data_IF_213745595364
#
_entry.id   IF_213745595364
#
_cell.length_a   1.000
_cell.length_b   1.000
_cell.length_c   1.000
_cell.angle_alpha   90.00
_cell.angle_beta   90.00
_cell.angle_gamma   90.00
#
_symmetry.space_group_name_H-M   'P 1'
#
loop_
_entity.id
_entity.type
_entity.pdbx_description
1 polymer ?
#
# COMPACT_ATOMS: atom_id res chain seq x y z
N UNK A 1 8.95 14.23 27.56
CA UNK A 1 8.63 13.50 26.41
C UNK A 1 7.69 14.72 25.24
N UNK A 2 8.32 14.68 24.52
CA UNK A 2 7.37 15.90 23.12
C UNK A 2 6.37 14.73 22.85
N UNK A 3 5.33 15.45 22.48
CA UNK A 3 4.14 15.02 22.29
C UNK A 3 3.81 14.17 20.69
N UNK A 4 4.72 14.72 19.97
CA UNK A 4 5.32 14.60 18.50
C UNK A 4 6.33 13.25 18.08
N UNK A 5 6.50 12.87 17.41
CA UNK A 5 7.52 11.70 16.98
C UNK A 5 7.54 11.30 15.57
N UNK A 6 8.20 11.51 14.90
CA UNK A 6 8.33 10.45 13.64
C UNK A 6 9.13 9.40 13.59
N UNK A 7 8.71 8.42 13.56
CA UNK A 7 9.34 6.89 12.94
C UNK A 7 9.74 7.01 11.24
N UNK A 8 10.73 6.76 10.81
CA UNK A 8 11.31 6.43 9.08
C UNK A 8 12.37 5.56 9.59
N UNK A 9 12.53 5.09 8.25
CA UNK A 9 13.59 3.95 7.94
C UNK A 9 13.12 3.36 6.49
N UNK A 10 14.49 2.07 5.93
CA UNK A 10 13.61 1.83 5.12
C UNK A 10 13.64 0.23 5.08
N UNK A 11 12.89 -0.76 4.12
CA UNK A 11 12.86 -2.16 4.79
C UNK A 11 14.28 -2.78 5.32
N UNK A 12 13.66 -4.06 6.54
CA UNK A 12 14.67 -4.28 7.44
C UNK A 12 15.26 -3.18 8.53
N UNK A 13 15.14 -2.17 8.79
CA UNK A 13 15.29 -1.95 9.80
C UNK A 13 14.63 -1.69 11.33
N UNK A 14 13.82 -2.59 10.99
CA UNK A 14 13.11 -2.58 12.50
C UNK A 14 11.71 -1.63 12.66
N UNK A 15 10.91 -1.10 11.75
CA UNK A 15 10.13 -0.03 12.46
C UNK A 15 9.21 -1.30 13.25
N UNK A 16 8.68 -2.10 12.55
CA UNK A 16 7.56 -2.36 13.44
C UNK A 16 8.08 -3.09 14.64
N UNK A 17 9.20 -3.71 14.94
CA UNK A 17 9.64 -3.60 16.61
C UNK A 17 9.93 -3.12 17.56
N UNK A 18 10.32 -1.94 16.38
CA UNK A 18 10.15 -0.24 17.25
C UNK A 18 8.78 -0.12 17.77
N UNK A 19 7.85 0.01 16.72
CA UNK A 19 6.78 0.12 17.23
C UNK A 19 6.24 -0.33 18.17
N UNK A 20 6.15 -1.90 17.93
CA UNK A 20 5.60 -2.66 19.42
C UNK A 20 6.25 -2.16 20.40
N UNK A 21 7.12 -2.26 20.28
CA UNK A 21 8.32 -1.21 22.19
C UNK A 21 7.51 -0.11 22.70
N UNK A 22 7.06 0.72 21.43
CA UNK A 22 6.89 2.16 21.65
C UNK A 22 4.98 1.96 22.60
N UNK A 23 4.06 1.12 21.64
CA UNK A 23 2.96 0.18 22.10
C UNK A 23 2.98 -0.23 23.62
N UNK A 24 3.82 -1.05 23.68
CA UNK A 24 4.25 -1.81 25.04
C UNK A 24 4.54 -0.83 26.44
N UNK A 25 5.39 0.44 25.93
CA UNK A 25 5.35 1.37 26.51
C UNK A 25 4.71 1.92 26.99
N UNK A 26 3.28 2.92 26.19
CA UNK A 26 2.33 3.76 26.35
C UNK A 26 1.38 3.24 27.27
N UNK A 27 1.29 1.49 26.77
CA UNK A 27 0.40 0.47 27.42
C UNK A 27 0.32 0.13 28.81
N UNK A 28 2.14 0.41 29.60
CA UNK A 28 2.47 -0.16 31.07
C UNK A 28 2.95 1.73 31.69
N UNK A 29 2.25 3.10 30.56
CA UNK A 29 1.83 4.39 31.42
C UNK A 29 0.59 4.24 31.53
N UNK A 30 -0.35 3.33 31.29
CA UNK A 30 -1.48 3.42 31.31
C UNK A 30 -2.52 4.30 30.37
N UNK A 31 -1.96 4.28 29.24
CA UNK A 31 -2.56 5.51 28.36
C UNK A 31 -2.93 4.45 27.36
N UNK A 32 -4.48 5.22 27.00
CA UNK A 32 -5.56 4.61 26.10
C UNK A 32 -4.67 4.81 24.49
N UNK A 33 -4.27 3.82 23.80
CA UNK A 33 -3.34 4.02 22.50
C UNK A 33 -4.31 3.54 21.43
N UNK A 34 -4.38 4.57 20.32
CA UNK A 34 -5.00 4.11 19.06
C UNK A 34 -4.68 3.79 17.91
N UNK A 35 -4.33 2.99 17.04
CA UNK A 35 -3.61 2.56 16.14
C UNK A 35 -4.16 2.49 15.11
N UNK A 36 -3.34 2.66 13.79
CA UNK A 36 -4.49 3.09 12.39
C UNK A 36 -3.12 3.03 10.92
N UNK A 37 -3.88 3.30 10.06
CA UNK A 37 -3.58 3.01 8.68
C UNK A 37 -4.24 3.69 7.60
N UNK A 38 -3.91 4.14 6.25
CA UNK A 38 -4.71 4.84 5.43
C UNK A 38 -5.41 3.45 4.46
N UNK A 39 -4.84 2.55 4.27
CA UNK A 39 -6.05 1.49 4.12
C UNK A 39 -6.10 0.28 4.48
N UNK A 40 -7.21 -0.78 4.38
CA UNK A 40 -7.53 -1.68 5.18
C UNK A 40 -6.76 -2.66 5.27
N UNK A 41 -5.86 -2.99 4.28
CA UNK A 41 -4.55 -3.67 4.54
C UNK A 41 -3.43 -3.32 5.37
N UNK A 42 -2.88 -2.37 4.89
CA UNK A 42 -1.75 -1.91 6.46
C UNK A 42 -2.42 -1.97 7.45
N UNK A 43 -3.92 -1.37 7.63
CA UNK A 43 -4.49 -1.78 9.04
C UNK A 43 -4.40 -3.07 9.27
N UNK A 44 -4.89 -3.94 8.84
CA UNK A 44 -4.89 -5.26 8.99
C UNK A 44 -3.63 -5.87 9.39
N UNK A 45 -2.59 -5.64 8.25
CA UNK A 45 -1.15 -5.91 8.30
C UNK A 45 -0.29 -5.77 10.04
N UNK A 46 -0.96 -4.44 10.55
CA UNK A 46 -0.38 -4.04 11.72
C UNK A 46 -1.46 -4.47 12.81
N UNK A 47 -2.29 -4.83 12.67
CA UNK A 47 -2.88 -5.68 13.68
C UNK A 47 -2.39 -6.93 13.88
N UNK A 48 -1.81 -7.38 12.57
CA UNK A 48 -1.81 -9.16 12.76
C UNK A 48 0.09 -9.04 13.27
N UNK A 49 0.31 -7.88 13.04
CA UNK A 49 2.02 -7.87 13.52
C UNK A 49 2.02 -7.18 14.94
N UNK A 50 1.07 -6.26 15.36
CA UNK A 50 1.40 -5.94 16.73
C UNK A 50 0.14 -6.66 17.82
N UNK A 51 -0.52 -7.11 17.04
CA UNK A 51 -1.27 -7.57 17.70
C UNK A 51 -2.54 -7.40 18.46
N UNK A 52 -2.44 -6.07 18.16
CA UNK A 52 -3.78 -4.49 18.17
C UNK A 52 -4.69 -4.72 17.28
N UNK A 53 -6.43 -4.00 17.88
CA UNK A 53 -6.62 -3.88 16.17
C UNK A 53 -6.27 -2.06 15.96
N UNK A 54 -5.83 -2.36 15.07
CA UNK A 54 -5.71 -1.21 14.14
C UNK A 54 -6.89 -1.01 12.97
N UNK A 55 -7.16 0.23 12.56
CA UNK A 55 -7.86 0.52 11.82
C UNK A 55 -7.75 1.62 10.58
N UNK A 56 -8.41 1.91 10.11
CA UNK A 56 -8.25 2.72 8.61
C UNK A 56 -8.46 4.22 9.21
N UNK A 57 -7.85 5.19 9.33
CA UNK A 57 -7.71 6.78 9.33
C UNK A 57 -9.12 7.00 9.19
N UNK A 58 -10.17 6.31 7.94
CA UNK A 58 -11.68 6.98 7.66
C UNK A 58 -12.25 6.29 8.41
N UNK A 59 -12.26 5.05 9.32
CA UNK A 59 -12.85 4.37 9.87
C UNK A 59 -12.70 4.55 11.61
N UNK A 60 -11.74 5.16 11.41
CA UNK A 60 -11.23 6.20 13.32
C UNK A 60 -11.84 7.11 13.30
N UNK A 61 -11.82 8.17 12.44
CA UNK A 61 -13.04 9.17 11.86
C UNK A 61 -14.05 9.21 12.29
N UNK A 62 -14.62 8.14 11.75
CA UNK A 62 -16.00 7.85 10.98
C UNK A 62 -16.32 8.59 9.82
N UNK A 63 -16.87 8.25 9.06
CA UNK A 63 -16.94 8.64 7.90
C UNK A 63 -18.38 9.11 7.75
N UNK A 64 -19.40 10.72 7.89
CA UNK A 64 -20.60 10.76 7.65
C UNK A 64 -20.81 11.42 6.47
N UNK A 65 -22.36 10.45 6.05
CA UNK A 65 -22.69 10.78 4.97
C UNK A 65 -23.54 12.02 4.98
N UNK A 66 -22.62 13.08 4.30
CA UNK A 66 -23.31 14.25 3.77
C UNK A 66 -23.71 13.85 2.21
N UNK A 67 -24.47 15.12 1.63
CA UNK A 67 -25.47 14.96 0.42
C UNK A 67 -24.57 15.82 -0.19
N UNK A 68 -23.27 15.01 -0.63
CA UNK A 68 -21.98 16.07 -1.37
C UNK A 68 -20.83 15.35 -1.58
N UNK A 69 -19.85 15.41 -2.65
CA UNK A 69 -18.30 14.86 -2.76
C UNK A 69 -17.40 15.30 -1.50
N UNK A 70 -18.02 16.25 -0.55
CA UNK A 70 -16.86 16.04 0.67
C UNK A 70 -17.10 15.61 1.62
N UNK A 71 -15.77 14.56 2.23
CA UNK A 71 -15.85 13.59 3.04
C UNK A 71 -15.58 14.49 4.35
N UNK A 72 -16.84 14.61 5.08
CA UNK A 72 -16.98 14.85 6.71
C UNK A 72 -16.82 13.72 7.43
N UNK A 73 -15.95 14.36 8.85
CA UNK A 73 -15.94 13.09 9.65
C UNK A 73 -16.92 13.07 10.92
N UNK A 74 -16.54 12.09 11.69
CA UNK A 74 -18.10 12.29 13.10
C UNK A 74 -16.56 12.56 14.10
N UNK A 75 -15.72 12.21 13.94
CA UNK A 75 -14.47 12.56 14.81
C UNK A 75 -13.98 13.91 14.24
N UNK A 76 -13.56 15.43 14.64
CA UNK A 76 -13.63 16.35 14.47
C UNK A 76 -12.85 17.49 15.73
N UNK A 77 -13.01 18.61 15.66
CA UNK A 77 -12.35 19.42 16.80
C UNK A 77 -13.68 19.62 18.16
N UNK A 78 -15.07 19.31 17.47
CA UNK A 78 -15.99 19.22 18.59
C UNK A 78 -16.19 18.09 19.16
N UNK A 79 -15.80 16.87 18.57
CA UNK A 79 -16.10 15.70 18.98
C UNK A 79 -14.78 14.59 19.00
N UNK A 80 -13.82 15.05 19.82
CA UNK A 80 -12.23 14.20 19.79
C UNK A 80 -12.25 12.69 19.82
N UNK A 81 -11.47 11.99 19.32
CA UNK A 81 -10.95 10.56 19.47
C UNK A 81 -10.83 10.98 21.31
N UNK A 82 -11.20 9.90 21.61
CA UNK A 82 -10.92 9.35 23.37
C UNK A 82 -9.98 8.09 23.11
N UNK A 83 -8.68 8.96 22.89
CA UNK A 83 -6.98 8.24 23.20
C UNK A 83 -6.01 9.03 23.38
N UNK A 84 -5.34 9.06 24.66
CA UNK A 84 -3.92 9.12 25.05
C UNK A 84 -2.96 9.94 23.65
N UNK A 85 -2.73 8.57 22.93
CA UNK A 85 -1.56 7.98 21.82
C UNK A 85 -2.29 7.78 21.03
N UNK A 86 -1.84 8.25 19.41
CA UNK A 86 -2.43 8.10 18.30
C UNK A 86 -1.02 7.65 17.53
N UNK A 87 -0.69 6.57 17.27
CA UNK A 87 -0.18 5.63 16.44
C UNK A 87 -0.34 6.05 14.67
N UNK A 88 0.09 6.44 13.52
CA UNK A 88 -0.62 6.33 12.09
C UNK A 88 0.74 5.67 11.60
N UNK A 89 0.82 4.23 10.87
CA UNK A 89 2.14 3.40 10.11
C UNK A 89 1.52 3.94 8.65
N UNK A 90 2.39 4.06 7.74
CA UNK A 90 2.36 4.10 6.35
C UNK A 90 1.70 5.65 5.70
N UNK A 91 2.50 6.54 6.85
CA UNK A 91 2.27 7.38 6.82
C UNK A 91 2.62 8.58 5.06
N UNK A 92 3.34 7.80 4.68
CA UNK A 92 3.89 8.47 3.37
C UNK A 92 2.51 8.23 2.45
N UNK A 93 1.95 7.24 2.64
CA UNK A 93 0.19 7.49 1.62
C UNK A 93 -0.44 8.34 2.11
N UNK A 94 -0.59 9.31 3.37
CA UNK A 94 -1.60 9.85 3.74
C UNK A 94 -0.98 11.36 3.33
N UNK A 95 -2.15 12.09 2.65
CA UNK A 95 -1.93 13.39 2.16
C UNK A 95 -2.82 14.45 3.20
N UNK A 96 -2.39 15.73 2.54
CA UNK A 96 -2.68 16.79 3.60
C UNK A 96 -4.11 16.96 3.91
N UNK A 97 -5.48 16.58 3.35
CA UNK A 97 -6.72 16.71 4.01
C UNK A 97 -6.84 16.10 4.84
N UNK A 98 -6.24 14.24 4.73
CA UNK A 98 -6.74 13.35 5.92
C UNK A 98 -5.85 13.50 6.95
N UNK A 99 -4.57 14.40 7.07
CA UNK A 99 -3.81 14.62 8.26
C UNK A 99 -4.20 15.70 8.78
N UNK A 100 -4.87 16.36 8.31
CA UNK A 100 -5.46 17.85 8.83
C UNK A 100 -7.05 17.36 9.68
N UNK A 101 -7.54 16.26 9.03
CA UNK A 101 -8.81 15.71 9.92
C UNK A 101 -8.20 14.64 10.97
N UNK A 102 -7.41 14.61 10.12
CA UNK A 102 -6.60 13.20 12.12
C UNK A 102 -6.60 14.47 12.92
N UNK A 103 -5.66 16.01 12.73
CA UNK A 103 -5.34 16.83 13.65
C UNK A 103 -6.47 17.48 14.34
N UNK A 104 -7.79 17.62 13.70
CA UNK A 104 -8.16 18.38 14.04
C UNK A 104 -9.19 17.28 15.37
N UNK A 105 -9.04 16.23 15.01
CA UNK A 105 -9.80 15.42 16.02
C UNK A 105 -8.99 14.30 16.71
N UNK A 106 -8.03 15.20 17.28
CA UNK A 106 -7.21 14.52 17.97
C UNK A 106 -7.12 16.01 19.32
N UNK A 107 -6.70 15.55 20.96
CA UNK A 107 -6.41 16.35 22.04
C UNK A 107 -5.12 16.80 21.73
N UNK A 108 -4.89 18.26 22.06
CA UNK A 108 -3.57 18.27 21.82
C UNK A 108 -2.37 18.09 23.36
N UNK A 109 -3.20 17.14 23.77
CA UNK A 109 -2.33 16.25 24.81
C UNK A 109 -1.80 15.08 24.57
N UNK A 110 -2.65 14.24 23.24
CA UNK A 110 -2.43 13.19 22.66
C UNK A 110 -1.15 13.24 21.86
N UNK A 111 -0.24 12.48 22.31
CA UNK A 111 0.77 11.80 21.80
C UNK A 111 0.67 11.05 20.41
N UNK A 112 1.26 11.68 19.52
CA UNK A 112 1.13 11.34 18.05
C UNK A 112 2.68 10.88 17.36
N UNK A 113 2.45 9.73 16.94
CA UNK A 113 3.70 9.03 16.59
C UNK A 113 3.01 8.89 15.29
N UNK A 114 3.87 9.18 14.04
CA UNK A 114 3.98 8.81 12.51
C UNK A 114 5.03 7.91 12.30
N UNK A 115 4.67 6.77 11.48
CA UNK A 115 5.71 5.55 10.51
C UNK A 115 5.19 5.73 9.86
N UNK A 116 6.56 5.62 8.99
CA UNK A 116 6.80 5.49 7.56
C UNK A 116 7.93 5.28 6.78
N UNK A 117 7.55 5.43 5.53
CA UNK A 117 9.43 5.07 4.79
C UNK A 117 9.29 6.75 3.32
N UNK A 118 10.02 7.78 3.90
CA UNK A 118 9.84 8.79 2.98
C UNK A 118 10.19 8.11 1.96
N UNK A 119 10.82 7.46 1.31
CA UNK A 119 11.65 6.79 0.15
C UNK A 119 10.43 5.91 -0.72
N UNK A 120 9.52 6.14 -0.09
CA UNK A 120 8.41 5.09 -0.81
C UNK A 120 7.61 6.22 -1.79
N UNK A 121 6.57 5.64 -2.29
CA UNK A 121 6.28 6.49 -3.11
C UNK A 121 4.55 7.41 -2.28
N UNK A 122 4.76 8.70 -2.51
CA UNK A 122 3.68 9.57 -2.11
C UNK A 122 2.65 9.22 -1.83
N UNK A 123 1.88 9.88 -1.14
CA UNK A 123 0.09 9.65 -1.22
C UNK A 123 0.03 9.82 -2.54
N UNK A 124 -1.56 9.52 -3.08
CA UNK A 124 -2.29 10.01 -4.53
C UNK A 124 -2.45 11.67 -4.09
N UNK A 125 -3.59 11.71 -3.25
CA UNK A 125 -3.98 13.13 -3.03
C UNK A 125 -2.71 14.33 -2.32
N UNK A 126 -3.02 15.80 -2.71
CA UNK A 126 -2.24 16.99 -2.46
C UNK A 126 -1.31 16.38 -1.14
N UNK A 127 -0.27 17.36 -1.62
CA UNK A 127 0.93 17.87 -0.36
C UNK A 127 1.95 16.35 -0.48
N UNK A 128 3.00 16.73 0.56
CA UNK A 128 3.77 15.34 1.17
C UNK A 128 4.37 15.07 2.27
N UNK A 129 3.64 15.41 3.32
CA UNK A 129 3.44 15.33 4.40
C UNK A 129 4.17 14.70 5.50
N UNK A 130 4.70 13.42 5.35
CA UNK A 130 5.73 13.14 6.19
C UNK A 130 7.21 13.25 5.67
N UNK A 131 7.21 13.37 4.38
CA UNK A 131 8.56 14.32 3.88
C UNK A 131 8.61 15.93 4.40
N UNK A 132 7.63 16.69 4.23
CA UNK A 132 8.16 17.67 4.16
C UNK A 132 7.65 17.89 5.84
N UNK A 133 7.50 17.32 6.98
CA UNK A 133 7.81 16.83 8.28
C UNK A 133 9.39 17.05 8.35
N UNK A 134 9.85 16.08 8.27
CA UNK A 134 11.42 14.89 7.85
C UNK A 134 12.13 16.77 7.61
N UNK A 135 11.74 17.24 6.68
CA UNK A 135 12.82 17.99 5.41
C UNK A 135 12.47 19.47 6.51
N UNK A 136 11.42 19.55 7.27
CA UNK A 136 11.57 20.87 7.87
C UNK A 136 12.50 21.15 9.13
N UNK A 137 12.72 19.33 9.86
CA UNK A 137 13.85 19.41 10.95
C UNK A 137 12.80 20.11 12.05
N UNK A 138 11.86 20.43 12.30
CA UNK A 138 11.33 21.06 13.25
C UNK A 138 11.00 20.09 14.66
N UNK A 139 10.20 19.09 13.99
CA UNK A 139 9.88 17.54 14.83
C UNK A 139 11.02 16.68 14.86
N UNK A 140 10.89 16.19 15.96
CA UNK A 140 11.13 14.92 16.30
C UNK A 140 11.17 13.65 15.63
N UNK A 141 12.33 13.58 15.06
CA UNK A 141 12.51 12.34 13.92
C UNK A 141 13.54 11.26 14.18
N UNK A 142 13.03 10.13 14.36
CA UNK A 142 14.20 9.30 14.71
C UNK A 142 14.09 8.18 13.33
N UNK A 143 15.56 7.90 12.40
CA UNK A 143 15.62 7.80 11.43
C UNK A 143 16.70 6.15 11.97
N UNK A 144 15.82 5.42 11.45
CA UNK A 144 16.29 3.87 11.58
C UNK A 144 17.20 3.39 10.14
N UNK A 145 18.48 3.55 10.62
CA UNK A 145 19.32 3.57 9.49
C UNK A 145 20.08 2.18 9.27
N UNK A 146 19.94 1.68 10.49
CA UNK A 146 20.62 0.39 10.51
C UNK A 146 19.74 -1.33 9.83
N UNK A 147 20.53 -2.22 9.21
CA UNK A 147 19.49 -2.98 8.85
C UNK A 147 19.82 -4.38 9.38
N UNK A 148 18.90 -5.07 10.12
CA UNK A 148 19.24 -6.12 11.15
C UNK A 148 20.01 -7.18 10.09
N UNK A 149 20.99 -7.99 10.85
CA UNK A 149 21.32 -8.97 10.46
C UNK A 149 20.97 -10.26 9.37
N UNK A 150 20.09 -10.33 9.66
CA UNK A 150 19.01 -11.60 8.84
C UNK A 150 18.25 -10.88 7.46
N UNK A 151 17.72 -9.34 7.88
CA UNK A 151 17.55 -8.95 6.88
C UNK A 151 19.08 -8.53 5.74
N UNK A 152 19.57 -8.26 6.19
CA UNK A 152 21.16 -7.85 5.29
C UNK A 152 21.28 -9.48 4.34
N UNK A 153 20.56 -10.68 4.86
CA UNK A 153 20.78 -12.35 3.58
C UNK A 153 19.90 -12.08 2.46
N UNK A 154 18.93 -10.90 2.67
CA UNK A 154 18.32 -11.07 1.33
C UNK A 154 18.56 -9.55 0.47
N UNK A 155 18.68 -10.39 -0.63
CA UNK A 155 19.17 -9.54 -1.75
C UNK A 155 18.04 -8.01 -1.68
N UNK A 156 16.64 -8.65 -2.10
CA UNK A 156 15.36 -8.00 -2.17
C UNK A 156 15.75 -6.35 -1.31
N UNK A 157 16.15 -7.13 -0.15
CA UNK A 157 16.15 -5.74 1.29
C UNK A 157 17.59 -4.94 0.75
N UNK A 158 18.69 -5.85 0.31
CA UNK A 158 20.39 -5.04 -0.40
C UNK A 158 20.26 -4.48 -0.95
N UNK A 159 19.21 -4.96 -2.43
CA UNK A 159 18.61 -4.09 -3.44
C UNK A 159 18.11 -2.93 -3.45
N UNK A 160 16.91 -3.12 -2.27
CA UNK A 160 16.18 -1.84 -2.17
C UNK A 160 16.97 -0.74 -1.92
N UNK A 161 18.12 -1.17 -0.56
CA UNK A 161 18.70 0.23 -0.16
C UNK A 161 20.04 1.04 -0.93
N UNK A 162 20.60 0.02 -1.77
CA UNK A 162 20.90 0.70 -3.30
C UNK A 162 20.82 1.56 -4.13
N UNK A 163 19.03 1.23 -4.39
CA UNK A 163 18.13 1.80 -5.42
C UNK A 163 17.50 3.15 -4.43
N UNK A 164 17.53 2.98 -3.52
CA UNK A 164 17.23 4.11 -2.68
C UNK A 164 18.69 5.62 -2.64
N UNK A 165 19.71 4.74 -2.73
CA UNK A 165 20.84 5.34 -2.53
C UNK A 165 21.80 5.66 -4.24
N UNK A 166 20.90 5.67 -4.83
CA UNK A 166 21.00 5.36 -6.55
C UNK A 166 22.13 4.83 -7.07
N UNK A 167 22.56 3.69 -6.12
CA UNK A 167 23.67 2.89 -6.70
C UNK A 167 22.77 1.52 -7.53
N UNK A 168 23.43 1.19 -8.51
CA UNK A 168 22.89 0.26 -9.71
C UNK A 168 23.42 -1.24 -8.87
N UNK A 169 22.55 -1.90 -9.41
CA UNK A 169 21.97 -3.64 -8.80
C UNK A 169 22.51 -4.53 -9.56
N UNK A 170 23.35 -5.40 -9.09
CA UNK A 170 23.58 -6.73 -9.86
C UNK A 170 22.87 -7.46 -10.20
N UNK A 171 22.23 -7.40 -11.50
CA UNK A 171 20.89 -7.95 -12.49
C UNK A 171 21.85 -9.42 -12.98
N UNK A 172 22.76 -9.64 -11.93
CA UNK A 172 23.40 -11.25 -13.14
C UNK A 172 23.52 -12.05 -11.91
N UNK A 173 23.12 -11.89 -10.86
CA UNK A 173 22.70 -12.74 -9.56
C UNK A 173 21.74 -13.54 -9.67
N UNK A 174 21.72 -14.77 -9.36
CA UNK A 174 20.75 -15.93 -9.28
C UNK A 174 20.63 -16.07 -8.29
N UNK A 175 21.09 -16.03 -7.05
CA UNK A 175 20.84 -16.33 -5.57
C UNK A 175 20.17 -15.56 -5.10
N UNK A 176 19.68 -16.76 -3.86
CA UNK A 176 18.84 -15.78 -3.02
C UNK A 176 17.41 -15.53 -3.51
N UNK A 177 16.36 -14.74 -3.10
CA UNK A 177 15.54 -14.19 -3.12
C UNK A 177 15.09 -12.72 -3.96
N UNK A 178 16.01 -12.40 -5.29
CA UNK A 178 16.04 -11.62 -6.16
C UNK A 178 16.69 -12.07 -7.59
N UNK A 179 15.65 -11.48 -8.47
CA UNK A 179 15.76 -12.37 -9.71
C UNK A 179 15.87 -11.68 -11.03
N UNK A 180 17.00 -10.98 -11.91
CA UNK A 180 16.23 -10.61 -13.14
C UNK A 180 16.16 -11.35 -14.35
N UNK A 181 15.15 -11.53 -14.98
CA UNK A 181 15.09 -12.21 -16.36
C UNK A 181 14.94 -11.33 -17.74
N UNK A 182 15.88 -10.86 -18.43
CA UNK A 182 15.93 -10.28 -19.37
C UNK A 182 14.83 -10.42 -20.79
N UNK A 183 14.14 -9.31 -21.40
CA UNK A 183 13.19 -9.64 -22.58
C UNK A 183 13.48 -8.18 -23.14
N UNK A 184 13.23 -8.17 -24.57
CA UNK A 184 13.61 -7.30 -25.20
C UNK A 184 12.41 -7.18 -26.03
N UNK A 185 11.61 -8.18 -26.12
CA UNK A 185 10.13 -8.04 -26.74
C UNK A 185 8.75 -8.10 -25.45
N UNK A 186 7.68 -7.42 -26.11
CA UNK A 186 6.74 -7.19 -25.28
C UNK A 186 5.68 -8.80 -25.37
N UNK A 187 5.89 -9.65 -26.63
CA UNK A 187 5.32 -11.12 -26.13
C UNK A 187 6.08 -11.77 -25.64
N UNK A 188 7.53 -11.74 -26.30
CA UNK A 188 8.25 -12.77 -24.82
C UNK A 188 8.30 -12.36 -23.33
N UNK A 189 7.72 -10.60 -22.93
CA UNK A 189 7.68 -10.57 -21.64
C UNK A 189 6.54 -11.20 -20.85
N UNK A 190 5.56 -10.65 -21.33
CA UNK A 190 3.81 -11.48 -21.72
C UNK A 190 3.99 -13.07 -21.62
N UNK A 191 4.52 -13.70 -22.42
CA UNK A 191 4.89 -14.97 -22.27
C UNK A 191 5.52 -15.89 -20.81
N UNK A 192 6.43 -15.30 -20.74
CA UNK A 192 7.33 -15.34 -19.64
C UNK A 192 6.41 -15.54 -18.32
N UNK A 193 5.51 -13.76 -18.04
CA UNK A 193 5.09 -13.46 -16.89
C UNK A 193 3.94 -14.80 -16.85
N UNK A 194 3.62 -15.10 -17.58
CA UNK A 194 2.40 -16.48 -18.01
C UNK A 194 3.05 -17.72 -17.07
N UNK A 195 4.29 -18.03 -18.00
CA UNK A 195 4.89 -19.00 -17.62
C UNK A 195 5.66 -19.20 -15.70
N UNK A 196 5.87 -18.11 -15.83
CA UNK A 196 6.09 -18.20 -13.87
C UNK A 196 4.90 -18.01 -13.44
N UNK A 197 4.22 -17.34 -13.22
CA UNK A 197 2.53 -17.74 -12.73
C UNK A 197 2.27 -19.14 -12.90
N UNK A 198 2.05 -19.58 -14.12
CA UNK A 198 1.46 -20.70 -14.56
C UNK A 198 2.00 -22.24 -14.37
N UNK A 199 3.06 -22.21 -14.26
CA UNK A 199 4.13 -23.31 -14.76
C UNK A 199 5.65 -23.35 -13.24
N UNK A 200 6.26 -22.17 -13.62
CA UNK A 200 7.49 -22.59 -13.41
C UNK A 200 7.40 -21.82 -11.48
N UNK A 201 7.04 -21.69 -11.09
CA UNK A 201 7.10 -21.12 -9.73
C UNK A 201 5.96 -22.18 -8.71
N UNK A 202 5.23 -22.12 -9.34
CA UNK A 202 4.41 -23.36 -8.80
C UNK A 202 5.01 -24.71 -8.82
N UNK A 203 5.92 -25.26 -9.91
CA UNK A 203 6.28 -26.40 -9.70
C UNK A 203 7.43 -26.22 -9.04
N UNK A 204 8.07 -25.53 -8.96
CA UNK A 204 9.58 -25.39 -8.27
C UNK A 204 9.50 -24.38 -6.80
N UNK A 205 8.38 -24.15 -6.48
CA UNK A 205 8.35 -23.57 -4.99
C UNK A 205 6.96 -24.02 -4.25
N UNK A 206 5.87 -24.42 -5.45
CA UNK A 206 4.94 -24.63 -4.19
C UNK A 206 4.19 -23.53 -4.14
N UNK A 207 3.91 -22.55 -5.17
CA UNK A 207 3.43 -21.36 -4.84
C UNK A 207 2.44 -21.31 -5.76
N UNK A 208 1.17 -20.79 -4.69
CA UNK A 208 -0.24 -20.67 -5.81
C UNK A 208 -0.15 -19.35 -6.38
N UNK A 209 -0.59 -19.31 -8.06
CA UNK A 209 -0.46 -18.37 -8.79
C UNK A 209 -1.71 -17.03 -8.50
N UNK A 210 -2.57 -17.62 -7.18
CA UNK A 210 -3.72 -16.55 -6.62
C UNK A 210 -3.28 -16.17 -5.45
N UNK A 211 -3.21 -16.98 -4.73
CA UNK A 211 -2.49 -16.65 -3.68
C UNK A 211 -1.95 -15.67 -2.88
N UNK A 212 -0.30 -16.26 -3.51
CA UNK A 212 1.21 -15.87 -3.08
C UNK A 212 1.89 -14.80 -4.29
N UNK A 213 1.29 -15.27 -5.64
CA UNK A 213 1.96 -14.43 -6.67
C UNK A 213 1.32 -13.33 -6.96
N UNK A 214 1.66 -12.17 -7.14
CA UNK A 214 1.58 -10.67 -7.67
C UNK A 214 2.00 -10.07 -8.55
N UNK A 215 1.45 -9.89 -9.96
CA UNK A 215 2.22 -8.65 -10.79
C UNK A 215 2.49 -7.75 -11.29
N UNK A 216 3.40 -7.24 -10.76
CA UNK A 216 3.21 -5.55 -10.88
C UNK A 216 3.94 -4.93 -11.95
N UNK A 217 2.89 -3.74 -12.24
CA UNK A 217 3.79 -3.27 -13.36
C UNK A 217 3.18 -1.49 -13.38
N UNK A 218 4.68 -0.56 -13.77
CA UNK A 218 4.52 0.72 -13.23
C UNK A 218 3.36 1.34 -14.18
N UNK A 219 2.41 0.50 -15.51
CA UNK A 219 1.94 1.05 -16.06
C UNK A 219 0.22 -0.15 -16.83
N UNK A 220 -0.55 0.95 -16.49
CA UNK A 220 -1.92 0.66 -16.15
C UNK A 220 -1.79 0.25 -18.14
N UNK A 221 -1.88 1.27 -19.18
CA UNK A 221 -2.32 0.87 -20.25
C UNK A 221 -0.81 0.27 -20.82
N UNK A 222 -0.82 0.00 -22.48
CA UNK A 222 0.15 -0.63 -23.25
C UNK A 222 0.39 -2.21 -22.65
N UNK A 223 1.09 -2.95 -23.91
CA UNK A 223 1.80 -4.25 -24.13
C UNK A 223 2.14 -4.52 -22.98
N UNK A 224 2.82 -4.08 -21.81
CA UNK A 224 3.20 -4.31 -20.52
C UNK A 224 2.22 -3.97 -19.26
N UNK A 225 1.51 -3.46 -19.72
CA UNK A 225 0.09 -2.61 -18.51
C UNK A 225 -0.01 -3.55 -17.67
N UNK A 226 -0.61 -3.09 -16.70
CA UNK A 226 -2.10 -4.02 -16.16
C UNK A 226 -3.09 -4.73 -16.90
N UNK A 227 -3.72 -3.40 -17.86
CA UNK A 227 -5.01 -4.27 -18.76
C UNK A 227 -4.70 -5.42 -19.30
N UNK A 228 -3.63 -5.30 -20.45
CA UNK A 228 -3.49 -6.51 -20.88
C UNK A 228 -2.61 -7.99 -20.62
N UNK A 229 -1.80 -7.36 -18.95
CA UNK A 229 -1.62 -9.07 -18.52
C UNK A 229 -2.35 -9.42 -17.77
N UNK A 230 -3.67 -8.56 -17.38
CA UNK A 230 -4.59 -9.05 -16.42
C UNK A 230 -5.18 -9.77 -17.68
N UNK A 231 -5.53 -9.87 -18.96
CA UNK A 231 -6.38 -10.15 -19.68
C UNK A 231 -5.69 -11.45 -20.08
N UNK A 232 -4.20 -11.65 -20.27
CA UNK A 232 -3.45 -12.76 -20.65
C UNK A 232 -3.49 -13.80 -19.38
N UNK A 233 -3.38 -13.22 -18.46
CA UNK A 233 -3.08 -14.49 -16.83
C UNK A 233 -4.42 -14.75 -16.74
N UNK A 234 -6.06 -13.93 -17.04
CA UNK A 234 -7.19 -14.58 -16.85
C UNK A 234 -7.23 -15.64 -17.49
N UNK A 235 -6.96 -15.34 -19.23
CA UNK A 235 -6.99 -16.59 -20.13
C UNK A 235 -6.29 -17.79 -20.02
N UNK A 236 -5.35 -17.53 -19.18
CA UNK A 236 -4.29 -19.03 -18.99
C UNK A 236 -4.36 -19.48 -17.60
N UNK A 237 -4.82 -18.73 -16.42
CA UNK A 237 -4.97 -18.97 -15.11
C UNK A 237 -6.44 -19.86 -14.84
N UNK A 238 -7.55 -18.98 -15.90
CA UNK A 238 -8.56 -19.24 -15.42
C UNK A 238 -9.49 -19.12 -16.58
N UNK A 239 -9.15 -19.83 -17.29
CA UNK A 239 -9.57 -20.40 -18.96
C UNK A 239 -11.50 -20.16 -18.85
N UNK A 240 -12.29 -19.79 -19.94
CA UNK A 240 -13.69 -20.01 -20.48
C UNK A 240 -13.45 -21.61 -19.59
N UNK A 241 -14.61 -22.23 -19.11
CA UNK A 241 -14.95 -23.71 -18.98
C UNK A 241 -16.47 -24.46 -19.43
N UNK A 242 -16.90 -25.21 -19.90
CA UNK A 242 -18.55 -25.57 -19.94
C UNK A 242 -18.95 -25.40 -18.28
N UNK A 243 -19.71 -25.35 -18.00
CA UNK A 243 -20.67 -24.85 -17.12
C UNK A 243 -19.65 -23.84 -15.80
N UNK A 244 -18.95 -22.63 -16.19
CA UNK A 244 -18.69 -22.08 -15.59
C UNK A 244 -19.01 -20.58 -15.51
N UNK A 245 -19.73 -19.67 -14.41
CA UNK A 245 -20.64 -18.73 -14.93
C UNK A 245 -19.95 -17.71 -15.36
N UNK A 246 -20.32 -16.67 -16.27
CA UNK A 246 -19.90 -15.30 -16.15
C UNK A 246 -20.70 -14.29 -16.27
N UNK A 247 -20.20 -12.83 -16.03
CA UNK A 247 -20.66 -11.86 -15.94
C UNK A 247 -19.86 -10.75 -16.79
N UNK A 248 -20.72 -10.44 -18.09
CA UNK A 248 -19.75 -9.25 -18.68
C UNK A 248 -20.19 -7.63 -17.88
N UNK A 249 -19.04 -6.98 -17.91
CA UNK A 249 -18.89 -5.70 -18.20
C UNK A 249 -18.12 -4.85 -19.82
N UNK A 250 -18.64 -3.45 -19.84
CA UNK A 250 -17.88 -2.77 -20.95
C UNK A 250 -16.44 -3.35 -21.36
N UNK A 251 -16.04 -3.54 -20.00
CA UNK A 251 -14.01 -3.75 -19.60
C UNK A 251 -13.90 -4.80 -19.43
N UNK A 252 -14.52 -5.93 -18.83
CA UNK A 252 -13.81 -7.11 -18.09
C UNK A 252 -14.79 -8.04 -18.53
N UNK A 253 -14.31 -9.23 -18.39
CA UNK A 253 -16.18 -10.45 -18.50
C UNK A 253 -14.98 -11.16 -16.34
N UNK A 254 -15.98 -11.15 -15.84
CA UNK A 254 -15.33 -11.66 -14.13
C UNK A 254 -15.83 -13.05 -14.30
N UNK A 255 -15.21 -14.27 -13.82
CA UNK A 255 -15.53 -15.67 -13.62
C UNK A 255 -15.48 -15.89 -12.23
N UNK A 256 -16.06 -17.06 -11.75
CA UNK A 256 -15.84 -17.58 -10.84
C UNK A 256 -14.30 -18.27 -10.94
N UNK A 257 -13.73 -18.11 -9.89
CA UNK A 257 -11.78 -17.88 -9.76
C UNK A 257 -11.42 -16.45 -9.79
N UNK A 258 -11.87 -15.84 -10.58
CA UNK A 258 -10.76 -14.70 -10.51
C UNK A 258 -10.38 -13.59 -9.43
N UNK A 259 -9.36 -13.34 -9.34
CA UNK A 259 -8.54 -12.50 -8.91
C UNK A 259 -8.78 -11.16 -8.74
N UNK A 260 -9.78 -10.05 -8.28
CA UNK A 260 -10.19 -9.10 -8.68
C UNK A 260 -9.97 -7.75 -7.29
N UNK A 261 -10.15 -6.48 -7.55
CA UNK A 261 -9.57 -5.40 -6.70
C UNK A 261 -11.06 -4.51 -7.05
N UNK A 262 -11.13 -3.75 -5.69
CA UNK A 262 -12.09 -2.60 -5.41
C UNK A 262 -10.97 -1.56 -5.77
N UNK A 263 -11.86 -0.59 -6.28
CA UNK A 263 -10.78 0.35 -7.22
C UNK A 263 -11.45 1.66 -6.89
N UNK A 264 -12.49 1.68 -5.46
CA UNK A 264 -13.13 3.00 -5.02
C UNK A 264 -13.35 2.52 -3.41
N UNK A 265 -13.10 3.30 -2.77
CA UNK A 265 -14.13 3.32 -1.19
C UNK A 265 -15.43 3.12 -1.70
N UNK A 266 -15.68 2.06 -0.44
CA UNK A 266 -17.39 2.01 -0.78
C UNK A 266 -17.80 1.76 0.32
N UNK A 267 -18.37 2.51 1.13
CA UNK A 267 -18.33 2.30 2.79
C UNK A 267 -20.00 1.36 3.28
N UNK A 268 -20.93 1.41 2.04
CA UNK A 268 -21.99 0.84 2.04
C UNK A 268 -22.18 -0.72 1.66
N UNK A 269 -21.41 -1.38 0.61
CA UNK A 269 -21.26 -2.53 0.79
C UNK A 269 -21.00 -3.48 1.79
N UNK A 270 -22.38 -4.30 1.83
CA UNK A 270 -22.23 -5.23 2.75
C UNK A 270 -21.32 -6.46 3.12
N UNK A 271 -21.31 -6.91 4.44
CA UNK A 271 -20.12 -7.74 4.10
C UNK A 271 -20.37 -8.98 5.28
N UNK A 272 -19.93 -10.11 5.31
CA UNK A 272 -20.32 -11.75 5.73
C UNK A 272 -18.96 -12.13 6.53
N UNK A 273 -18.63 -12.54 7.39
CA UNK A 273 -17.37 -13.51 7.53
C UNK A 273 -17.71 -14.25 8.49
N UNK A 274 -17.98 -15.30 8.08
CA UNK A 274 -17.62 -16.53 9.17
C UNK A 274 -16.18 -16.69 9.87
N UNK A 275 -16.76 -16.79 11.16
CA UNK A 275 -15.60 -17.04 12.60
C UNK A 275 -15.52 -18.59 12.80
N UNK A 276 -16.70 -19.18 13.06
CA UNK A 276 -16.98 -20.50 13.58
C UNK A 276 -18.27 -20.87 12.68
N UNK A 277 -19.12 -22.35 12.81
CA UNK A 277 -20.44 -22.76 12.10
C UNK A 277 -21.27 -21.65 12.86
N UNK A 278 -20.33 -21.22 13.95
CA UNK A 278 -22.04 -20.76 15.26
C UNK A 278 -21.41 -18.99 15.33
N UNK A 279 -20.77 -18.74 15.09
CA UNK A 279 -20.37 -17.15 14.58
C UNK A 279 -20.42 -16.82 13.87
N UNK A 280 -20.92 -15.35 13.22
CA UNK A 280 -21.10 -14.60 11.55
C UNK A 280 -20.96 -13.36 12.06
N UNK A 281 -19.35 -12.74 12.01
CA UNK A 281 -19.52 -11.38 11.51
C UNK A 281 -20.11 -10.43 10.86
N UNK A 282 -20.92 -9.63 10.41
CA UNK A 282 -21.24 -8.57 9.86
C UNK A 282 -20.35 -7.21 10.01
N UNK A 283 -20.21 -6.49 8.94
CA UNK A 283 -20.23 -5.53 8.35
C UNK A 283 -20.08 -4.65 7.29
N UNK A 284 -19.52 -3.23 7.09
CA UNK A 284 -20.12 -2.73 5.99
C UNK A 284 -18.47 -1.72 5.64
N UNK A 285 -18.24 -1.74 4.59
CA UNK A 285 -17.46 -1.02 3.67
C UNK A 285 -16.16 -2.25 3.04
N UNK A 286 -16.07 -2.03 1.57
CA UNK A 286 -14.84 -2.70 1.02
C UNK A 286 -14.26 -1.48 0.08
N UNK A 287 -12.73 -0.96 0.37
CA UNK A 287 -12.15 -0.16 -0.07
C UNK A 287 -11.04 0.01 -1.14
N UNK A 288 -10.54 0.64 -1.80
CA UNK A 288 -9.81 0.85 -2.94
C UNK A 288 -8.42 0.33 -2.32
N UNK A 289 -8.31 -0.91 -2.96
CA UNK A 289 -7.27 -1.79 -3.05
C UNK A 289 -7.75 -3.17 -2.22
N UNK A 290 -8.75 -2.93 -1.82
CA UNK A 290 -8.91 -4.28 -1.07
C UNK A 290 -8.97 -5.81 -2.52
N UNK A 291 -8.40 -7.03 -2.37
CA UNK A 291 -8.13 -7.90 -3.58
C UNK A 291 -9.26 -8.90 -2.73
N UNK A 292 -9.70 -9.48 -3.56
CA UNK A 292 -10.65 -10.89 -3.32
C UNK A 292 -10.47 -11.88 -4.88
N UNK A 293 -11.29 -12.64 -4.14
CA UNK A 293 -11.44 -14.04 -5.44
C UNK A 293 -12.80 -14.02 -5.52
N UNK A 294 -13.42 -14.30 -6.72
CA UNK A 294 -14.45 -14.70 -6.69
C UNK A 294 -15.24 -15.89 -6.58
N UNK A 295 -16.00 -16.12 -5.40
CA UNK A 295 -16.55 -17.20 -5.35
C UNK A 295 -17.49 -17.65 -5.97
N UNK A 296 -18.64 -16.99 -6.23
CA UNK A 296 -19.31 -17.38 -7.40
C UNK A 296 -20.10 -16.39 -8.32
N UNK A 297 -20.97 -16.67 -9.16
CA UNK A 297 -21.42 -15.62 -10.29
C UNK A 297 -22.80 -16.00 -10.52
N UNK A 298 -23.80 -15.33 -10.22
CA UNK A 298 -25.04 -15.42 -10.84
C UNK A 298 -25.22 -14.65 -12.33
N UNK A 299 -25.52 -15.40 -13.12
CA UNK A 299 -25.89 -15.09 -14.39
C UNK A 299 -27.06 -14.72 -14.62
N UNK A 300 -28.64 -14.63 -13.86
CA UNK A 300 -29.59 -14.01 -13.65
C UNK A 300 -29.63 -12.91 -13.34
N UNK A 301 -29.36 -12.64 -11.61
CA UNK A 301 -29.13 -11.66 -11.48
C UNK A 301 -28.23 -10.83 -11.77
N UNK A 302 -27.46 -11.19 -12.44
CA UNK A 302 -26.39 -10.24 -12.77
C UNK A 302 -24.95 -9.91 -11.69
N UNK A 303 -25.04 -11.12 -10.80
CA UNK A 303 -24.76 -10.78 -9.13
C UNK A 303 -23.24 -11.57 -9.00
N UNK A 304 -22.14 -11.04 -8.13
CA UNK A 304 -20.74 -11.63 -8.26
C UNK A 304 -21.10 -11.98 -6.82
N UNK A 305 -20.37 -12.61 -6.22
CA UNK A 305 -20.11 -13.01 -4.33
C UNK A 305 -18.68 -13.00 -4.44
N UNK A 306 -17.78 -11.78 -3.95
CA UNK A 306 -16.47 -12.06 -3.91
C UNK A 306 -15.78 -12.17 -2.19
N UNK A 307 -14.88 -13.27 -2.23
CA UNK A 307 -14.34 -13.05 -0.91
C UNK A 307 -13.22 -12.27 -0.61
N UNK A 308 -13.27 -11.34 0.44
CA UNK A 308 -11.96 -10.24 0.66
C UNK A 308 -11.30 -10.86 1.37
N UNK A 309 -10.53 -11.83 1.65
CA UNK A 309 -9.56 -12.38 2.72
C UNK A 309 -10.71 -13.07 3.76
N UNK A 310 -12.08 -13.70 3.75
CA UNK A 310 -12.89 -13.62 4.38
C UNK A 310 -13.84 -13.26 4.95
N UNK A 311 -14.00 -11.81 4.35
CA UNK A 311 -15.20 -10.70 4.42
C UNK A 311 -15.57 -11.08 2.87
N UNK A 312 -17.24 -11.73 2.97
CA UNK A 312 -17.61 -12.26 1.40
C UNK A 312 -18.96 -11.13 1.59
N UNK A 313 -18.66 -10.62 0.27
CA UNK A 313 -19.79 -9.47 0.00
C UNK A 313 -20.64 -9.91 -1.41
N UNK A 314 -21.50 -9.30 -1.69
CA UNK A 314 -22.20 -9.39 -2.90
C UNK A 314 -22.57 -8.42 -4.07
N UNK A 315 -21.77 -8.78 -4.69
CA UNK A 315 -22.22 -7.48 -5.83
C UNK A 315 -23.04 -7.44 -6.83
N UNK A 316 -23.84 -6.55 -7.19
CA UNK A 316 -24.72 -6.00 -8.05
C UNK A 316 -24.03 -5.39 -8.97
N UNK A 317 -25.14 -4.97 -10.22
CA UNK A 317 -24.40 -4.73 -11.83
C UNK A 317 -23.60 -3.81 -11.91
N UNK A 318 -24.38 -2.29 -11.02
CA UNK A 318 -23.98 -0.99 -10.73
C UNK A 318 -21.80 -0.97 -9.87
N UNK A 319 -22.11 -2.22 -8.91
CA UNK A 319 -20.97 -2.12 -8.34
C UNK A 319 -19.84 -2.90 -8.88
N UNK A 320 -20.40 -3.82 -10.17
CA UNK A 320 -19.07 -4.16 -10.47
C UNK A 320 -17.93 -3.26 -11.78
N UNK A 321 -18.96 -2.08 -11.85
CA UNK A 321 -17.75 -0.88 -12.54
C UNK A 321 -16.87 -0.73 -11.61
N UNK A 322 -16.48 -0.60 -10.10
CA UNK A 322 -15.80 -0.24 -8.73
C UNK A 322 -14.59 -1.41 -8.83
N UNK A 323 -14.55 -2.74 -10.08
CA UNK A 323 -14.20 -3.41 -10.06
C UNK A 323 -13.27 -3.99 -10.82
N UNK A 324 -12.06 -4.16 -10.91
CA UNK A 324 -11.27 -4.94 -11.78
C UNK A 324 -10.28 -5.61 -11.70
N UNK A 325 -10.35 -6.77 -12.59
CA UNK A 325 -9.28 -7.93 -12.04
C UNK A 325 -7.63 -7.48 -11.45
N UNK A 326 -7.25 -8.37 -10.57
CA UNK A 326 -5.72 -7.83 -10.12
C UNK A 326 -4.90 -8.99 -10.19
N UNK A 327 -4.85 -10.26 -11.38
CA UNK A 327 -3.28 -10.56 -11.47
C UNK A 327 -2.45 -10.09 -11.86
N UNK A 328 -2.47 -9.11 -12.05
CA UNK A 328 -1.54 -7.83 -12.90
C UNK A 328 -2.15 -6.27 -12.06
N UNK A 329 -1.70 -5.86 -10.71
CA UNK A 329 -1.78 -4.16 -10.46
C UNK A 329 -0.52 -3.45 -10.51
N UNK A 330 -1.07 -2.19 -10.84
CA UNK A 330 0.03 -0.89 -10.37
C UNK A 330 0.73 -0.74 -9.34
N UNK A 331 1.80 -0.80 -9.31
CA UNK A 331 2.55 -0.25 -7.99
C UNK A 331 1.87 0.59 -7.08
N UNK A 332 1.88 1.45 -7.50
CA UNK A 332 0.62 2.38 -7.05
C UNK A 332 -0.15 1.95 -6.18
N UNK A 333 -0.62 0.76 -7.08
CA UNK A 333 -2.11 0.02 -6.17
C UNK A 333 -1.59 -0.98 -5.04
N UNK A 334 -0.52 -1.43 -5.31
CA UNK A 334 0.12 -2.22 -4.16
C UNK A 334 1.04 -1.43 -3.20
N UNK A 335 0.70 -0.39 -2.83
CA UNK A 335 1.12 0.79 -1.45
C UNK A 335 0.48 0.32 -0.11
N UNK A 336 1.02 -0.15 0.81
CA UNK A 336 0.15 -0.82 2.36
C UNK A 336 -0.12 -2.19 2.17
N UNK A 337 0.51 -2.89 0.88
CA UNK A 337 0.27 -4.45 0.76
C UNK A 337 1.62 -4.83 0.76
N UNK A 338 1.85 -5.93 0.37
CA UNK A 338 3.31 -7.22 0.59
C UNK A 338 2.38 -8.25 -0.09
N UNK A 339 3.48 -9.29 -0.41
CA UNK A 339 3.42 -10.22 -1.29
C UNK A 339 4.65 -11.66 -1.05
N UNK A 340 4.42 -12.61 -1.26
CA UNK A 340 5.30 -13.62 -1.04
C UNK A 340 6.23 -13.57 -2.15
N UNK A 341 5.76 -13.38 -3.72
CA UNK A 341 6.07 -13.46 -4.33
C UNK A 341 5.56 -12.25 -5.17
N UNK A 342 7.05 -11.57 -5.96
CA UNK A 342 6.56 -10.43 -6.88
C UNK A 342 7.19 -10.70 -7.79
N UNK A 343 5.85 -10.95 -8.77
CA UNK A 343 7.17 -10.43 -10.20
C UNK A 343 6.92 -8.68 -10.94
N UNK A 344 7.73 -8.03 -11.21
CA UNK A 344 7.81 -6.97 -11.85
C UNK A 344 8.60 -6.89 -12.80
N UNK A 345 7.40 -5.88 -14.06
CA UNK A 345 7.50 -6.06 -15.28
C UNK A 345 8.27 -4.54 -15.39
N UNK A 346 9.23 -4.68 -16.06
CA UNK A 346 10.27 -2.89 -16.40
C UNK A 346 10.60 -3.12 -17.67
N UNK A 347 9.53 -2.57 -18.78
CA UNK A 347 9.90 -2.65 -19.77
C UNK A 347 8.87 -1.17 -20.82
N UNK A 348 9.87 -1.14 -21.77
CA UNK A 348 9.31 -0.12 -22.46
C UNK A 348 8.36 1.45 -21.78
N UNK A 349 7.35 1.95 -22.05
CA UNK A 349 6.43 2.90 -21.61
C UNK A 349 7.09 4.10 -21.13
N UNK A 350 6.27 5.08 -20.53
CA UNK A 350 6.39 6.60 -20.57
C UNK A 350 7.41 6.91 -19.32
N UNK A 351 8.48 7.68 -19.90
CA UNK A 351 9.53 7.70 -19.38
C UNK A 351 9.31 8.73 -17.69
N UNK A 352 8.18 9.89 -18.05
CA UNK A 352 7.96 9.83 -16.29
C UNK A 352 7.15 9.22 -15.19
N UNK A 353 6.70 7.82 -16.01
CA UNK A 353 6.72 6.75 -14.91
C UNK A 353 7.52 6.08 -14.81
N UNK A 354 8.65 5.91 -15.03
CA UNK A 354 10.09 5.75 -14.26
C UNK A 354 10.86 6.23 -13.79
N UNK A 355 10.93 5.79 -12.25
CA UNK A 355 11.45 7.21 -11.49
C UNK A 355 11.43 6.20 -10.27
N UNK A 356 13.22 6.21 -9.72
CA UNK A 356 13.52 5.55 -8.48
C UNK A 356 13.02 4.99 -7.51
N UNK A 357 11.53 6.24 -7.02
CA UNK A 357 10.91 5.45 -6.10
C UNK A 357 10.05 4.94 -6.49
N UNK A 358 9.37 4.69 -7.26
CA UNK A 358 8.22 3.49 -8.10
C UNK A 358 9.26 2.41 -7.90
N UNK A 359 10.46 2.25 -8.42
CA UNK A 359 11.63 1.14 -8.56
C UNK A 359 11.12 0.44 -7.06
N UNK A 360 11.67 1.55 -6.18
CA UNK A 360 12.08 1.02 -4.87
C UNK A 360 10.89 0.57 -4.14
N UNK A 361 9.81 1.21 -4.20
CA UNK A 361 8.25 1.06 -3.56
C UNK A 361 7.80 -0.57 -4.47
N UNK A 362 8.17 -0.64 -5.51
CA UNK A 362 7.72 -2.36 -6.35
C UNK A 362 8.72 -3.46 -5.39
N UNK A 363 10.20 -2.78 -5.27
CA UNK A 363 11.06 -4.10 -4.71
C UNK A 363 10.56 -4.20 -3.18
N UNK A 364 10.29 -3.00 -2.29
CA UNK A 364 9.88 -3.50 -1.20
C UNK A 364 8.35 -4.34 -1.23
N UNK A 365 7.73 -4.54 -2.15
CA UNK A 365 6.72 -5.26 -1.81
C UNK A 365 6.75 -6.97 -2.07
N UNK A 366 8.13 -7.62 -2.28
CA UNK A 366 8.44 -8.47 -2.19
C UNK A 366 8.54 -8.82 -0.88
N UNK A 367 7.97 -10.02 -0.19
CA UNK A 367 8.61 -10.71 1.15
C UNK A 367 9.86 -12.13 0.92
N UNK A 368 9.63 -12.71 0.10
CA UNK A 368 10.29 -14.08 0.09
C UNK A 368 10.78 -14.11 -1.23
N UNK A 369 10.17 -13.70 -2.58
CA UNK A 369 10.73 -13.43 -3.73
C UNK A 369 10.66 -12.34 -4.73
N UNK A 370 11.32 -12.18 -5.42
CA UNK A 370 11.27 -10.45 -6.49
C UNK A 370 11.61 -11.03 -7.69
N UNK A 371 10.97 -10.92 -8.91
CA UNK A 371 11.60 -11.22 -9.77
C UNK A 371 10.98 -9.66 -10.62
N UNK A 372 12.32 -9.22 -11.51
CA UNK A 372 11.78 -8.52 -12.69
C UNK A 372 11.93 -8.61 -13.60
N UNK A 373 10.92 -9.16 -14.89
CA UNK A 373 11.49 -9.00 -15.63
C UNK A 373 11.17 -8.01 -17.07
N UNK A 374 11.85 -7.83 -17.88
CA UNK A 374 11.97 -6.25 -19.15
C UNK A 374 13.60 -6.14 -18.92
N UNK A 375 13.92 -4.65 -19.62
CA UNK A 375 15.01 -4.43 -20.15
C UNK A 375 15.69 -4.05 -18.81
N UNK A 376 16.96 -4.41 -18.57
CA UNK A 376 18.25 -3.99 -17.82
C UNK A 376 18.40 -2.41 -17.71
N UNK A 377 18.49 -1.57 -18.84
CA UNK A 377 18.44 -0.32 -19.33
C UNK A 377 16.97 0.28 -19.30
N UNK A 378 15.95 -0.09 -18.70
CA UNK A 378 14.85 0.62 -18.14
C UNK A 378 14.91 0.08 -16.45
N UNK A 379 15.67 -0.38 -16.08
CA UNK A 379 16.28 -0.67 -14.36
C UNK A 379 16.76 0.71 -13.97
N UNK A 380 18.25 0.49 -15.13
CA UNK A 380 19.34 1.31 -14.79
C UNK A 380 19.01 2.65 -14.53
N UNK A 381 17.90 3.20 -15.58
CA UNK A 381 16.99 5.00 -15.95
C UNK A 381 16.51 4.73 -14.50
N UNK A 382 15.36 3.85 -14.16
CA UNK A 382 14.76 4.09 -13.28
C UNK A 382 15.60 4.49 -11.70
N UNK A 383 16.88 3.77 -11.24
CA UNK A 383 17.79 3.97 -10.36
C UNK A 383 18.16 5.42 -11.03
N UNK A 384 18.76 6.07 -11.79
CA UNK A 384 19.82 7.06 -12.18
C UNK A 384 18.55 8.60 -11.88
N UNK A 385 16.72 7.96 -12.52
CA UNK A 385 15.81 8.93 -12.65
C UNK A 385 15.26 9.32 -11.24
N UNK A 386 16.22 10.33 -9.97
CA UNK A 386 15.84 10.40 -9.15
C UNK A 386 14.77 11.97 -9.41
N UNK A 387 14.19 12.35 -10.34
CA UNK A 387 13.36 13.12 -10.33
C UNK A 387 11.79 12.74 -9.90
N UNK A 388 11.93 13.09 -8.83
CA UNK A 388 10.58 13.08 -7.58
C UNK A 388 9.66 14.35 -8.18
N UNK A 389 8.29 13.20 -8.51
CA UNK A 389 7.25 14.78 -8.81
C UNK A 389 7.91 16.03 -7.99
N UNK A 390 8.16 17.01 -8.15
CA UNK A 390 8.41 18.08 -6.89
C UNK A 390 6.67 18.53 -7.02
N UNK A 391 5.87 18.17 -5.83
CA UNK A 391 4.78 18.81 -5.27
C UNK A 391 4.71 20.20 -4.50
N UNK A 392 4.39 21.10 -5.08
CA UNK A 392 4.15 22.19 -4.60
C UNK A 392 3.69 22.09 -3.15
N UNK A 393 4.25 22.32 -2.21
CA UNK A 393 3.49 22.40 -0.91
C UNK A 393 4.28 23.16 0.36
N UNK A 394 3.70 24.17 0.88
CA UNK A 394 3.81 24.79 1.38
C UNK A 394 4.37 24.59 3.17
N UNK A 395 4.18 23.19 3.59
CA UNK A 395 3.95 22.49 4.85
C UNK A 395 5.14 22.70 5.51
N UNK A 396 5.88 22.44 4.84
CA UNK A 396 7.74 22.37 5.12
C UNK A 396 7.92 23.91 5.80
N UNK A 397 7.97 25.00 4.91
CA UNK A 397 8.22 26.69 5.10
C UNK A 397 7.26 27.10 6.52
N UNK A 398 5.97 26.64 6.64
CA UNK A 398 4.83 27.28 7.37
C UNK A 398 6.05 26.62 8.73
N UNK A 399 6.18 25.48 8.82
CA UNK A 399 6.43 24.48 10.03
C UNK A 399 7.81 25.68 10.35
N UNK A 400 8.80 25.76 9.52
CA UNK A 400 10.09 26.35 10.04
C UNK A 400 10.00 27.96 10.49
N UNK A 401 8.78 28.66 9.87
CA UNK A 401 8.42 29.62 10.03
C UNK A 401 7.80 29.89 11.19
N UNK A 402 7.24 28.87 11.80
CA UNK A 402 6.35 29.25 13.27
C UNK A 402 7.48 29.17 14.53
N UNK A 403 8.32 28.47 14.01
CA UNK A 403 9.29 28.15 14.59
C UNK A 403 10.45 29.16 15.08
N UNK A 404 10.58 29.96 13.70
CA UNK A 404 11.72 31.18 13.86
C UNK A 404 10.96 32.72 14.13
N UNK A 405 9.83 32.76 14.49
CA UNK A 405 8.60 33.45 15.19
C UNK A 405 8.15 33.55 16.80
N UNK A 406 8.89 32.09 17.28
CA UNK A 406 8.47 32.21 18.52
C UNK A 406 9.63 32.70 18.92
N UNK A 407 11.12 32.14 18.23
CA UNK A 407 12.60 32.67 18.64
C UNK A 407 12.80 33.89 18.71
N UNK A 408 11.93 34.61 18.11
CA UNK A 408 11.81 36.17 17.85
C UNK A 408 10.85 36.84 19.20
N UNK A 409 10.09 36.24 19.58
CA UNK A 409 9.43 36.81 20.53
C UNK A 409 9.95 36.43 21.85
N UNK A 410 11.00 36.01 22.38
CA UNK A 410 11.74 35.83 23.29
C UNK A 410 12.49 36.70 23.73
N UNK A 411 13.06 37.63 22.44
CA UNK A 411 14.25 38.47 23.01
C UNK A 411 13.82 39.54 23.28
N UNK A 412 12.25 39.97 23.87
CA UNK A 412 11.97 41.35 23.66
C UNK A 412 11.67 41.41 25.32
N UNK A 413 11.29 40.36 26.19
CA UNK A 413 11.10 40.46 27.71
C UNK A 413 12.36 40.43 28.79
N UNK A 414 13.48 41.01 28.17
CA UNK A 414 14.56 41.61 29.22
C UNK A 414 14.78 43.10 29.03
N UNK A 415 14.07 43.90 30.00
CA UNK A 415 13.98 45.19 30.35
C UNK A 415 13.28 45.12 31.60
#
# INVERSE_FOLDING_TARGET
>A
SKGFLVLTGGPGTGKTTTLNAIISLYQQQGLNVMICAPTGRAAKRLSDLTGFDAKTIHRLLEVKHTSGDTLAFIHDENNLLDCDALIIDEMSMVDSCLFEAVLRAISVTCKLVLVGDSDQLPSVGAGNVLKDIIDSGVMSVVTLKEIFRQAQESEIVMNAHKIVNGEHIDLASKDKDFFFMQRLEYGELQDLVVELCKTRLPKAYDYSPIDDIQVLSPTRKGPAGTVELNKRLQQELNPPAAGKSEVKTPVYTFRKGDKVMQTKNDYEILWKKYITEDKTESGAGIFNGDIGIIIAVNKILKTVTIDFEGRIAVYDKQMLDNLELAYAITVHKSQGSEFDVVILTVFGGFDKLYYRNLLYTAVTRAKRMLIIVGSKKRVDFMIDNNKRTLRYTALKNMLMELVEGDDSGQQTLDI
#
